data_IF_587757713678
#
_entry.id   IF_587757713678
#
_cell.length_a   1.000
_cell.length_b   1.000
_cell.length_c   1.000
_cell.angle_alpha   90.00
_cell.angle_beta   90.00
_cell.angle_gamma   90.00
#
_symmetry.space_group_name_H-M   'P 1'
#
loop_
_entity.id
_entity.type
_entity.pdbx_description
1 polymer ?
#
# COMPACT_ATOMS: atom_id res chain seq x y z
N UNK A 1 2.33 -5.16 -7.33
CA UNK A 1 2.75 -4.64 -7.68
C UNK A 1 2.38 -5.01 -9.42
N UNK A 2 2.21 -3.91 -10.07
CA UNK A 2 1.54 -4.23 -11.80
C UNK A 2 2.71 -4.53 -12.38
N UNK A 3 3.18 -6.15 -13.14
CA UNK A 3 4.05 -6.39 -14.03
C UNK A 3 3.55 -5.98 -15.35
N UNK A 4 4.64 -5.55 -16.32
CA UNK A 4 4.68 -4.74 -17.24
C UNK A 4 5.45 -5.53 -18.29
N UNK A 5 5.32 -4.54 -19.62
CA UNK A 5 6.11 -5.63 -20.90
C UNK A 5 7.20 -5.61 -20.80
N UNK A 6 8.06 -4.18 -20.04
CA UNK A 6 9.43 -4.11 -19.87
C UNK A 6 9.85 -5.30 -18.72
N UNK A 7 8.93 -4.99 -17.83
CA UNK A 7 9.57 -6.17 -16.58
C UNK A 7 9.36 -7.43 -17.12
N UNK A 8 8.65 -8.15 -17.84
CA UNK A 8 8.53 -9.65 -18.62
C UNK A 8 9.75 -9.16 -20.05
N UNK A 9 10.14 -8.74 -20.38
CA UNK A 9 12.14 -8.77 -20.82
C UNK A 9 12.65 -8.10 -20.24
N UNK A 10 12.50 -7.74 -18.86
CA UNK A 10 13.85 -7.95 -18.16
C UNK A 10 14.11 -9.19 -17.19
N UNK A 11 12.71 -9.79 -17.02
CA UNK A 11 12.87 -11.06 -16.66
C UNK A 11 13.76 -12.14 -17.10
N UNK A 12 13.39 -11.82 -18.81
CA UNK A 12 13.73 -12.83 -20.02
C UNK A 12 15.54 -12.90 -20.16
N UNK A 13 15.83 -11.39 -20.10
CA UNK A 13 16.93 -11.15 -20.19
C UNK A 13 18.03 -11.62 -18.85
N UNK A 14 17.33 -11.70 -17.28
CA UNK A 14 17.93 -12.12 -16.27
C UNK A 14 17.99 -13.55 -16.39
N UNK A 15 16.45 -14.26 -16.74
CA UNK A 15 17.01 -15.68 -16.55
C UNK A 15 17.64 -15.74 -18.00
N UNK A 16 18.06 -15.72 -18.88
CA UNK A 16 18.90 -16.26 -19.90
C UNK A 16 20.47 -15.92 -19.52
N UNK A 17 20.77 -14.92 -18.72
CA UNK A 17 22.03 -14.65 -18.19
C UNK A 17 22.19 -15.51 -17.00
N UNK A 18 20.89 -15.81 -16.22
CA UNK A 18 21.27 -16.93 -14.58
C UNK A 18 21.64 -18.29 -15.86
N UNK A 19 20.82 -18.31 -16.61
CA UNK A 19 21.46 -20.12 -17.06
C UNK A 19 22.42 -20.02 -18.06
N UNK A 20 23.20 -18.80 -18.71
CA UNK A 20 24.07 -18.94 -19.40
C UNK A 20 25.27 -19.25 -17.88
N UNK A 21 25.19 -18.69 -16.96
CA UNK A 21 25.92 -18.69 -15.91
C UNK A 21 26.60 -20.27 -15.16
N UNK A 22 25.21 -21.05 -15.52
CA UNK A 22 25.47 -22.01 -14.93
C UNK A 22 25.41 -23.28 -16.45
N UNK A 23 25.85 -22.91 -17.38
CA UNK A 23 26.50 -23.29 -18.74
C UNK A 23 25.27 -23.70 -19.96
N UNK A 24 23.98 -23.57 -19.50
CA UNK A 24 22.72 -23.72 -19.53
C UNK A 24 22.26 -22.49 -21.24
N UNK A 25 23.01 -22.51 -21.75
CA UNK A 25 22.77 -21.26 -23.43
C UNK A 25 21.21 -21.97 -23.25
N UNK A 26 20.48 -20.64 -23.29
CA UNK A 26 18.97 -20.35 -24.05
C UNK A 26 19.15 -19.23 -25.50
N UNK A 27 18.05 -19.77 -25.84
CA UNK A 27 17.67 -18.53 -27.31
C UNK A 27 16.80 -17.33 -26.25
N UNK A 28 16.81 -15.96 -26.84
CA UNK A 28 16.07 -15.01 -26.29
C UNK A 28 14.70 -15.17 -26.39
N UNK A 29 14.37 -15.60 -27.72
CA UNK A 29 12.67 -15.85 -27.95
C UNK A 29 12.09 -16.82 -26.97
N UNK A 30 12.84 -18.08 -26.87
CA UNK A 30 13.17 -19.42 -25.15
C UNK A 30 12.88 -18.64 -23.60
N UNK A 31 13.36 -17.79 -24.00
CA UNK A 31 13.38 -16.78 -22.80
C UNK A 31 12.46 -16.42 -22.09
N UNK A 32 11.75 -15.75 -23.04
CA UNK A 32 10.57 -14.88 -23.55
C UNK A 32 9.24 -15.96 -23.52
N UNK A 33 9.56 -16.97 -23.56
CA UNK A 33 8.71 -18.30 -23.67
C UNK A 33 8.43 -18.72 -22.37
N UNK A 34 8.95 -18.95 -21.65
CA UNK A 34 9.73 -19.16 -20.16
C UNK A 34 8.99 -18.53 -18.80
N UNK A 35 8.95 -16.80 -19.66
CA UNK A 35 8.55 -15.98 -18.39
C UNK A 35 7.28 -15.88 -18.61
N UNK A 36 6.51 -16.08 -20.24
CA UNK A 36 5.58 -16.18 -20.58
C UNK A 36 4.71 -17.47 -19.66
N UNK A 37 4.69 -18.45 -19.75
CA UNK A 37 4.66 -19.34 -19.28
C UNK A 37 4.14 -19.62 -17.24
N UNK A 38 5.45 -18.82 -17.04
CA UNK A 38 5.12 -17.99 -15.23
C UNK A 38 4.43 -17.24 -14.97
N UNK A 39 4.08 -16.56 -15.84
CA UNK A 39 2.78 -15.65 -15.84
C UNK A 39 1.83 -16.07 -16.29
N UNK A 40 1.54 -17.14 -16.38
CA UNK A 40 0.33 -18.07 -16.96
C UNK A 40 -0.30 -17.64 -18.33
N UNK A 41 0.40 -17.46 -19.62
CA UNK A 41 0.26 -17.34 -20.39
C UNK A 41 1.06 -18.14 -21.58
N UNK A 42 0.04 -18.71 -22.33
CA UNK A 42 0.61 -20.41 -23.28
C UNK A 42 1.50 -20.05 -24.16
N UNK A 43 1.80 -18.47 -24.81
CA UNK A 43 2.94 -17.84 -25.30
C UNK A 43 3.35 -16.44 -25.00
N UNK A 44 4.65 -16.01 -26.19
CA UNK A 44 4.81 -14.82 -26.02
C UNK A 44 4.43 -13.61 -26.89
N UNK A 45 3.17 -13.84 -27.66
CA UNK A 45 2.70 -12.83 -28.43
C UNK A 45 1.85 -12.93 -27.69
N UNK A 46 0.95 -13.77 -26.70
CA UNK A 46 -0.34 -13.97 -26.15
C UNK A 46 0.05 -12.33 -25.05
N UNK A 47 0.69 -12.73 -24.19
CA UNK A 47 1.61 -12.46 -22.95
C UNK A 47 2.15 -10.36 -23.69
N UNK A 48 2.72 -10.72 -24.58
CA UNK A 48 3.13 -9.33 -24.91
C UNK A 48 2.14 -8.45 -25.53
N UNK A 49 0.90 -8.92 -25.97
CA UNK A 49 -0.55 -8.23 -26.35
C UNK A 49 -0.83 -8.05 -25.18
N UNK A 50 -1.26 -8.85 -23.97
CA UNK A 50 -1.81 -8.41 -22.73
C UNK A 50 -1.37 -7.35 -21.78
N UNK A 51 0.29 -7.42 -22.10
CA UNK A 51 0.93 -6.40 -21.17
C UNK A 51 1.68 -5.76 -21.68
N UNK A 52 0.87 -5.01 -23.33
CA UNK A 52 1.11 -3.78 -23.68
C UNK A 52 -0.51 -2.99 -23.94
N UNK A 53 -1.26 -3.94 -23.73
CA UNK A 53 -2.56 -3.31 -23.78
C UNK A 53 -2.24 -2.38 -22.85
N UNK A 54 -2.99 -0.76 -23.26
CA UNK A 54 -3.36 0.17 -22.44
C UNK A 54 -4.63 0.17 -21.77
N UNK A 55 -4.80 -0.63 -20.76
CA UNK A 55 -5.95 -0.62 -20.01
C UNK A 55 -6.08 0.58 -19.52
N UNK A 56 -7.30 1.20 -18.96
CA UNK A 56 -7.43 2.58 -18.59
C UNK A 56 -7.44 2.06 -16.57
N UNK A 57 -7.00 0.88 -16.43
CA UNK A 57 -7.08 0.85 -14.99
C UNK A 57 -7.02 1.69 -13.58
N UNK A 58 -7.72 1.08 -12.65
CA UNK A 58 -7.64 1.88 -11.17
C UNK A 58 -6.98 1.54 -10.71
N UNK A 59 -6.20 1.93 -9.97
CA UNK A 59 -5.59 2.14 -8.76
C UNK A 59 -6.21 1.55 -7.66
N UNK A 60 -5.76 1.54 -6.36
CA UNK A 60 -6.20 1.40 -4.99
C UNK A 60 -6.49 2.75 -5.11
N UNK A 61 -7.93 2.82 -4.32
CA UNK A 61 -8.48 4.14 -3.73
C UNK A 61 -7.79 4.73 -2.83
N UNK A 62 -7.60 5.66 -2.50
CA UNK A 62 -6.84 6.94 -1.40
C UNK A 62 -8.14 7.57 -1.00
N UNK A 63 -8.55 6.99 0.51
CA UNK A 63 -9.08 7.58 1.61
C UNK A 63 -8.81 8.93 1.77
N UNK A 64 -9.75 10.86 1.85
CA UNK A 64 -9.57 11.29 2.41
C UNK A 64 -9.88 11.16 3.57
N UNK A 65 -9.06 11.44 4.73
CA UNK A 65 -9.89 11.61 6.20
C UNK A 65 -9.89 13.23 6.54
N UNK A 66 -10.30 13.27 7.43
CA UNK A 66 -11.02 14.77 7.74
C UNK A 66 -10.09 14.56 9.34
N UNK A 67 -9.15 15.98 8.67
CA UNK A 67 -8.51 16.42 10.43
C UNK A 67 -8.32 17.34 10.37
N UNK A 68 -8.34 17.92 11.92
CA UNK A 68 -8.45 19.38 12.42
C UNK A 68 -7.56 19.83 13.14
N UNK A 69 -6.80 19.50 13.13
CA UNK A 69 -5.16 19.70 13.92
C UNK A 69 -3.64 19.20 12.96
N UNK A 70 -2.81 19.94 12.18
CA UNK A 70 -1.82 19.23 11.45
C UNK A 70 -0.69 18.87 12.68
N UNK A 71 -0.55 19.39 13.81
CA UNK A 71 0.34 18.53 14.85
C UNK A 71 -0.18 17.44 15.22
N UNK A 72 -1.62 17.41 15.98
CA UNK A 72 -2.04 16.18 16.23
C UNK A 72 -2.29 15.09 14.83
N UNK A 73 -2.44 15.29 13.89
CA UNK A 73 -2.59 14.67 12.90
C UNK A 73 -1.22 14.02 12.44
N UNK A 74 0.22 14.64 12.55
CA UNK A 74 1.14 14.15 12.57
C UNK A 74 1.70 13.66 13.55
N UNK A 75 2.14 13.62 15.12
CA UNK A 75 2.11 12.76 16.03
C UNK A 75 1.59 11.72 15.76
N UNK A 76 -0.10 11.55 15.94
CA UNK A 76 -1.07 9.99 15.21
C UNK A 76 -0.25 9.39 14.50
N UNK A 77 -0.16 9.54 12.50
CA UNK A 77 -0.29 8.83 11.47
C UNK A 77 1.62 9.37 11.41
N UNK A 78 1.70 9.98 11.16
CA UNK A 78 3.64 9.93 11.66
C UNK A 78 4.45 9.30 12.52
N UNK A 79 4.30 10.17 13.52
CA UNK A 79 5.17 9.35 14.75
C UNK A 79 4.61 8.29 15.36
N UNK A 80 3.43 8.26 15.17
CA UNK A 80 2.93 6.66 16.07
C UNK A 80 2.59 5.55 15.19
N UNK A 81 1.98 5.98 14.02
CA UNK A 81 1.55 4.92 12.79
C UNK A 81 2.81 4.45 12.04
N UNK A 82 3.61 5.62 12.10
CA UNK A 82 4.74 5.44 11.06
C UNK A 82 4.50 5.78 9.86
N UNK A 83 3.83 6.48 8.82
CA UNK A 83 3.75 6.80 7.84
C UNK A 83 4.52 7.75 7.88
N UNK A 84 4.95 7.89 6.22
CA UNK A 84 5.93 8.84 5.82
C UNK A 84 4.89 9.83 4.66
N UNK A 85 5.35 11.04 4.54
CA UNK A 85 4.93 12.30 3.73
C UNK A 85 5.00 11.86 2.61
N UNK A 86 4.85 11.69 1.41
CA UNK A 86 4.53 12.01 -0.16
C UNK A 86 4.73 13.29 -0.31
N UNK A 87 4.03 13.78 -0.30
CA UNK A 87 3.63 15.41 -0.15
C UNK A 87 2.21 16.10 0.21
N UNK A 88 2.80 17.25 0.73
CA UNK A 88 1.96 18.02 1.37
C UNK A 88 1.48 19.53 0.38
N UNK A 89 0.03 19.83 0.57
CA UNK A 89 0.23 21.04 -0.44
C UNK A 89 -0.79 22.07 0.48
N UNK A 90 -0.41 23.82 0.91
CA UNK A 90 -1.28 24.42 0.79
C UNK A 90 -1.26 25.43 0.26
N UNK A 91 -2.42 25.89 0.13
CA UNK A 91 -2.33 27.29 -0.86
C UNK A 91 -2.03 28.45 -0.72
N UNK A 92 -1.78 28.96 0.98
CA UNK A 92 -0.85 29.77 1.11
C UNK A 92 -0.30 29.49 2.84
N UNK A 93 0.98 30.60 3.29
CA UNK A 93 1.07 30.47 4.93
C UNK A 93 -0.06 30.41 6.13
N UNK A 94 -0.40 29.61 6.41
CA UNK A 94 -1.68 29.33 7.67
C UNK A 94 -2.53 28.85 6.97
N UNK A 95 -3.04 28.71 5.83
CA UNK A 95 -4.09 28.32 4.87
C UNK A 95 -4.11 26.57 5.14
N UNK A 96 -5.66 25.88 4.98
CA UNK A 96 -5.79 24.38 5.51
C UNK A 96 -4.72 23.91 4.95
N UNK A 97 -4.03 22.30 5.12
CA UNK A 97 -3.38 21.51 5.05
C UNK A 97 -4.66 20.32 4.16
N UNK A 98 -3.22 20.32 3.03
CA UNK A 98 -3.72 18.89 2.16
C UNK A 98 -2.53 17.70 2.10
N UNK A 99 -2.58 16.56 2.98
CA UNK A 99 -1.22 15.66 2.83
C UNK A 99 -1.33 14.44 2.45
N UNK A 100 -0.82 13.89 1.68
CA UNK A 100 -0.53 12.68 1.38
C UNK A 100 0.40 11.78 2.31
N UNK A 101 -0.06 10.91 2.75
CA UNK A 101 1.05 10.10 3.59
C UNK A 101 1.00 8.34 3.21
N UNK A 102 1.98 7.28 3.38
CA UNK A 102 2.48 6.36 2.86
C UNK A 102 2.89 5.53 3.93
N UNK A 103 2.51 4.28 4.28
CA UNK A 103 3.46 3.30 4.76
C UNK A 103 2.82 2.21 4.07
N UNK A 104 3.97 1.70 3.41
CA UNK A 104 4.12 -0.01 2.56
C UNK A 104 3.44 0.40 1.39
N UNK A 105 2.12 -0.16 1.62
CA UNK A 105 1.07 -0.27 0.40
C UNK A 105 0.15 0.62 0.56
N UNK A 106 -0.37 1.02 1.81
CA UNK A 106 -1.20 1.63 2.21
C UNK A 106 -1.13 3.31 1.99
N UNK A 107 -2.13 3.77 0.81
CA UNK A 107 -1.47 5.42 0.85
C UNK A 107 -3.19 6.27 1.41
N UNK A 108 -2.90 7.30 2.44
CA UNK A 108 -4.26 7.88 3.17
C UNK A 108 -3.86 9.34 2.73
N UNK A 109 -4.64 10.21 2.07
CA UNK A 109 -4.63 11.61 2.20
C UNK A 109 -5.13 12.25 3.48
N UNK A 110 -5.01 13.00 4.15
CA UNK A 110 -5.43 13.71 5.75
C UNK A 110 -5.78 15.46 4.90
N UNK A 111 -6.92 15.91 5.49
CA UNK A 111 -7.53 17.06 4.59
C UNK A 111 -7.63 18.17 6.05
N UNK A 112 -7.01 19.44 6.12
CA UNK A 112 -8.09 20.21 7.23
C UNK A 112 -8.83 21.12 6.27
N UNK A 113 -8.74 20.86 5.13
CA UNK A 113 -10.26 21.53 4.05
C UNK A 113 -11.63 20.98 4.41
N UNK A 114 -12.74 22.09 4.54
CA UNK A 114 -13.96 22.23 4.52
C UNK A 114 -14.35 21.37 3.50
N UNK A 115 -14.94 20.41 3.83
CA UNK A 115 -15.35 19.53 2.42
C UNK A 115 -15.15 18.49 2.39
N UNK A 116 -13.72 18.25 2.66
CA UNK A 116 -13.27 17.10 2.52
C UNK A 116 -13.63 15.98 3.57
N UNK A 117 -13.43 14.60 2.85
CA UNK A 117 -13.89 13.57 3.63
C UNK A 117 -15.23 13.79 4.98
N UNK A 118 -15.26 12.35 5.32
CA UNK A 118 -16.62 13.20 6.43
C UNK A 118 -16.11 12.35 7.79
N UNK A 119 -16.00 12.97 9.13
CA UNK A 119 -15.62 12.69 10.36
C UNK A 119 -16.25 11.66 10.90
N UNK A 120 -15.18 10.64 11.50
CA UNK A 120 -15.68 9.55 12.04
C UNK A 120 -15.92 8.85 10.92
N UNK A 121 -14.82 8.63 9.94
CA UNK A 121 -14.52 7.77 8.79
C UNK A 121 -13.98 6.42 9.09
N UNK A 122 -14.32 5.60 8.91
CA UNK A 122 -14.19 4.32 8.88
C UNK A 122 -13.34 3.30 7.86
N UNK A 123 -11.48 3.55 8.33
CA UNK A 123 -10.46 2.99 6.91
C UNK A 123 -10.31 1.09 7.21
N UNK A 124 -10.91 0.48 6.22
CA UNK A 124 -10.63 -1.26 6.80
C UNK A 124 -8.67 -1.10 6.05
N UNK A 125 -8.06 -1.46 6.58
CA UNK A 125 -6.39 -1.62 6.34
C UNK A 125 -6.11 -3.23 6.30
N UNK A 126 -5.82 -4.27 5.41
CA UNK A 126 -5.18 -5.30 5.19
C UNK A 126 -3.51 -5.14 6.25
N UNK A 127 -3.63 -6.18 7.27
CA UNK A 127 -2.13 -6.20 7.80
C UNK A 127 -2.13 -8.01 7.12
N UNK A 128 -0.45 -8.00 6.94
CA UNK A 128 -0.13 -9.31 6.94
C UNK A 128 -0.10 -10.40 8.35
N UNK A 129 0.21 -9.07 9.40
CA UNK A 129 0.35 -9.98 10.65
C UNK A 129 -0.20 -9.39 12.08
N UNK A 130 -1.37 -9.23 12.69
CA UNK A 130 -1.99 -8.26 13.73
C UNK A 130 -0.95 -8.15 15.08
N UNK A 131 -0.44 -9.38 15.34
CA UNK A 131 -0.02 -9.69 16.39
C UNK A 131 1.42 -8.41 16.21
N UNK A 132 2.02 -8.70 15.38
CA UNK A 132 3.35 -8.31 15.11
C UNK A 132 3.30 -6.80 14.72
N UNK A 133 2.15 -6.34 14.23
CA UNK A 133 1.83 -4.95 14.11
C UNK A 133 1.12 -4.40 15.47
N UNK A 134 0.65 -4.84 16.05
CA UNK A 134 0.35 -4.34 18.06
C UNK A 134 2.22 -4.11 18.59
N UNK A 135 2.84 -5.16 18.33
CA UNK A 135 3.83 -5.24 19.07
C UNK A 135 4.76 -3.97 18.70
N UNK A 136 4.68 -3.82 17.10
CA UNK A 136 5.56 -2.79 16.65
C UNK A 136 5.27 -1.21 17.51
N UNK A 137 4.00 -0.93 17.44
CA UNK A 137 3.06 -0.09 17.70
C UNK A 137 3.13 0.44 19.09
N UNK A 138 3.43 -1.03 19.96
CA UNK A 138 3.66 -0.37 21.32
C UNK A 138 4.89 -0.44 21.71
N UNK A 139 6.13 -0.17 20.65
CA UNK A 139 7.30 0.24 21.36
C UNK A 139 6.91 1.90 21.08
N UNK A 140 6.08 2.57 20.68
CA UNK A 140 5.87 3.93 20.60
C UNK A 140 4.52 4.69 21.50
N UNK A 141 4.50 4.02 22.57
CA UNK A 141 3.71 4.41 23.75
C UNK A 141 2.80 5.86 23.22
N UNK A 142 1.54 5.81 23.54
CA UNK A 142 1.10 7.55 22.83
C UNK A 142 0.22 6.96 24.12
N UNK A 143 -0.13 8.88 25.04
CA UNK A 143 -0.74 8.23 25.89
C UNK A 143 -2.00 8.64 26.18
N UNK A 144 -2.96 8.58 25.13
CA UNK A 144 -4.56 8.49 24.80
C UNK A 144 -4.45 7.05 24.23
N UNK A 145 -4.04 6.05 23.90
CA UNK A 145 -4.17 5.21 22.78
C UNK A 145 -3.33 4.05 23.46
N UNK A 146 -4.39 2.73 23.91
CA UNK A 146 -4.30 1.47 24.50
C UNK A 146 -4.44 0.49 23.25
N UNK A 147 -4.46 0.48 22.17
CA UNK A 147 -4.65 -0.78 21.43
C UNK A 147 -5.03 -2.25 21.58
N UNK A 148 -5.87 -2.73 21.38
CA UNK A 148 -5.91 -4.26 21.64
C UNK A 148 -6.62 -4.94 20.00
N UNK A 149 -6.14 -6.60 20.53
CA UNK A 149 -6.38 -7.16 19.25
C UNK A 149 -7.70 -7.78 19.61
N UNK A 150 -8.95 -7.39 18.66
CA UNK A 150 -10.00 -8.14 18.81
C UNK A 150 -9.55 -9.52 17.57
N UNK A 151 -9.54 -10.75 18.33
CA UNK A 151 -9.34 -12.16 17.30
C UNK A 151 -10.43 -12.60 16.60
N UNK A 152 -11.44 -12.20 17.02
CA UNK A 152 -12.76 -13.05 16.90
C UNK A 152 -13.48 -11.96 15.85
N UNK A 153 -12.93 -10.92 15.51
CA UNK A 153 -13.55 -9.43 14.75
C UNK A 153 -13.80 -9.97 13.41
N UNK A 154 -15.01 -9.71 12.39
CA UNK A 154 -15.28 -10.46 11.09
C UNK A 154 -14.12 -9.89 10.07
N UNK A 155 -13.62 -10.77 9.42
CA UNK A 155 -12.55 -10.48 8.05
C UNK A 155 -11.18 -10.94 8.66
N UNK A 156 -10.95 -10.95 10.09
CA UNK A 156 -9.75 -12.02 11.12
C UNK A 156 -9.15 -11.04 12.03
N UNK A 157 -7.99 -11.85 12.68
CA UNK A 157 -8.18 -10.72 14.08
C UNK A 157 -7.26 -8.96 13.95
N UNK A 158 -8.51 -8.39 14.53
CA UNK A 158 -8.21 -6.70 13.97
C UNK A 158 -7.87 -5.59 15.26
N UNK A 159 -7.11 -4.79 14.59
CA UNK A 159 -6.80 -4.10 16.04
C UNK A 159 -7.81 -2.50 15.34
N UNK A 160 -8.43 -2.21 16.08
CA UNK A 160 -9.15 -0.65 16.30
C UNK A 160 -8.49 0.22 16.67
N UNK A 161 -8.15 1.15 15.90
CA UNK A 161 -7.61 2.52 16.51
C UNK A 161 -8.29 3.60 16.35
N UNK A 162 -8.63 4.07 16.78
CA UNK A 162 -9.28 5.84 16.72
C UNK A 162 -8.33 6.78 17.04
N UNK A 163 -8.47 7.49 15.49
CA UNK A 163 -7.18 9.16 15.58
C UNK A 163 -8.41 9.98 16.22
N UNK A 164 -6.81 11.39 16.26
CA UNK A 164 -7.62 12.77 17.57
C UNK A 164 -8.82 13.31 16.91
N UNK A 165 -9.30 12.57 15.54
CA UNK A 165 -10.42 13.36 14.67
C UNK A 165 -11.59 12.35 14.51
N UNK A 166 -11.63 11.46 15.49
CA UNK A 166 -12.67 10.51 15.32
C UNK A 166 -12.52 9.69 14.37
N UNK A 167 -11.76 9.72 13.31
CA UNK A 167 -11.55 8.62 12.25
C UNK A 167 -11.29 6.98 12.97
N UNK A 168 -11.63 6.06 12.23
CA UNK A 168 -11.51 4.96 12.87
C UNK A 168 -10.06 4.08 11.66
N UNK A 169 -9.37 3.46 11.84
CA UNK A 169 -8.69 2.36 11.21
C UNK A 169 -8.79 0.99 11.92
N UNK A 170 -9.02 0.27 10.89
CA UNK A 170 -9.39 -1.32 11.42
C UNK A 170 -8.06 -2.12 10.43
N UNK A 171 -7.06 -2.24 11.32
CA UNK A 171 -6.09 -2.78 11.09
C UNK A 171 -5.73 -4.71 11.07
N UNK A 172 -6.60 -5.39 9.91
CA UNK A 172 -7.65 -6.36 10.01
C UNK A 172 -6.42 -7.55 9.65
N UNK A 173 -6.15 -8.56 10.12
CA UNK A 173 -5.36 -9.50 9.62
C UNK A 173 -5.80 -10.30 8.40
N UNK A 174 -5.52 -10.27 7.26
CA UNK A 174 -6.09 -11.38 6.05
C UNK A 174 -5.45 -12.60 5.72
N UNK A 175 -6.08 -13.71 6.28
CA UNK A 175 -5.85 -14.41 5.77
C UNK A 175 -5.53 -14.62 4.39
N UNK A 176 -4.59 -14.66 3.64
CA UNK A 176 -4.08 -15.49 2.24
C UNK A 176 -4.37 -16.49 2.18
#
# INVERSE_FOLDING_TARGET
MHFTLNDAKTAARTLRRSLAAADASISHSRALEIVSQQLGFTDWNTASARLSAVRPGMGASVPVLRIHDESLAREFYLDYLGFTVEWEHRFEPGMPLYLRIRRDETTLDLSEHHGDGTPGTVVWVPVANAVTFLAEISTRSHPRLNPGIDRDAPGGPTIEITDPFGNVLRLCETND
#
